data_IF_344314093568
#
_entry.id   IF_344314093568
#
_cell.length_a   1.000
_cell.length_b   1.000
_cell.length_c   1.000
_cell.angle_alpha   90.00
_cell.angle_beta   90.00
_cell.angle_gamma   90.00
#
_symmetry.space_group_name_H-M   'P 1'
#
loop_
_entity.id
_entity.type
_entity.pdbx_description
1 polymer ?
#
# COMPACT_ATOMS: atom_id res chain seq x y z
N UNK A 1 -32.23 9.29 -25.00
CA UNK A 1 -31.16 8.34 -25.11
C UNK A 1 -31.70 6.93 -25.34
N UNK A 2 -31.12 6.22 -25.84
CA UNK A 2 -31.10 4.94 -26.32
C UNK A 2 -31.64 4.33 -25.31
N UNK A 3 -31.87 3.13 -24.98
CA UNK A 3 -32.06 1.86 -24.19
C UNK A 3 -30.84 1.30 -24.04
N UNK A 4 -30.05 1.05 -25.33
CA UNK A 4 -28.91 0.03 -25.26
C UNK A 4 -27.70 1.23 -24.48
N UNK A 5 -27.94 2.67 -24.87
CA UNK A 5 -26.44 3.37 -24.59
C UNK A 5 -26.93 3.15 -23.02
N UNK A 6 -28.26 3.02 -22.49
CA UNK A 6 -28.78 3.14 -20.31
C UNK A 6 -27.81 1.79 -20.24
N UNK A 7 -27.80 1.22 -20.97
CA UNK A 7 -27.32 -0.41 -20.59
C UNK A 7 -25.64 -0.25 -20.34
N UNK A 8 -25.16 0.83 -21.19
CA UNK A 8 -23.79 0.33 -21.40
C UNK A 8 -23.29 1.43 -20.12
N UNK A 9 -23.59 2.66 -20.10
CA UNK A 9 -23.45 3.24 -18.96
C UNK A 9 -23.78 2.93 -17.51
N UNK A 10 -24.58 2.21 -17.38
CA UNK A 10 -24.98 1.43 -16.34
C UNK A 10 -24.23 0.25 -15.68
N UNK A 11 -23.55 -0.57 -17.00
CA UNK A 11 -22.55 -1.47 -16.82
C UNK A 11 -21.44 -0.75 -16.09
N UNK A 12 -21.11 0.61 -17.10
CA UNK A 12 -19.73 1.19 -16.43
C UNK A 12 -19.80 1.64 -14.78
N UNK A 13 -20.85 2.48 -14.69
CA UNK A 13 -21.48 2.65 -13.34
C UNK A 13 -21.51 1.53 -12.18
N UNK A 14 -22.36 0.50 -12.35
CA UNK A 14 -21.81 -0.44 -11.64
C UNK A 14 -20.23 -1.18 -11.17
N UNK A 15 -19.81 -1.43 -12.66
CA UNK A 15 -18.34 -1.94 -12.11
C UNK A 15 -17.35 -0.61 -11.74
N UNK A 16 -17.67 0.81 -11.58
CA UNK A 16 -16.66 1.53 -10.99
C UNK A 16 -17.44 1.53 -9.59
N UNK A 17 -18.85 1.68 -9.08
CA UNK A 17 -19.21 1.23 -7.40
C UNK A 17 -18.57 -0.22 -6.91
N UNK A 18 -18.09 -0.77 -7.35
CA UNK A 18 -17.79 -2.92 -7.35
C UNK A 18 -16.15 -1.90 -6.95
N UNK A 19 -15.33 -1.30 -8.00
CA UNK A 19 -13.82 -0.58 -8.07
C UNK A 19 -13.93 0.26 -6.38
N UNK A 20 -14.87 1.18 -6.30
CA UNK A 20 -14.62 2.16 -4.83
C UNK A 20 -15.17 1.33 -3.81
N UNK A 21 -15.87 0.17 -4.07
CA UNK A 21 -16.11 -0.87 -3.04
C UNK A 21 -14.46 -1.63 -2.39
N UNK A 22 -13.98 -2.12 -3.32
CA UNK A 22 -12.56 -3.06 -3.28
C UNK A 22 -11.82 -1.85 -3.08
N UNK A 23 -11.85 -0.45 -3.32
CA UNK A 23 -10.50 0.56 -2.41
C UNK A 23 -10.69 0.62 -1.35
N UNK A 24 -12.16 0.98 -1.28
CA UNK A 24 -12.33 1.32 0.72
C UNK A 24 -11.61 -0.20 1.43
N UNK A 25 -12.28 -1.25 0.63
CA UNK A 25 -11.51 -2.54 1.68
C UNK A 25 -10.13 -2.11 1.92
N UNK A 26 -9.36 -2.33 0.38
CA UNK A 26 -8.28 -1.90 0.24
C UNK A 26 -7.90 -0.66 1.23
N UNK A 27 -8.19 0.65 1.44
CA UNK A 27 -8.05 1.57 2.51
C UNK A 27 -7.84 0.87 4.24
N UNK A 28 -8.80 0.11 4.33
CA UNK A 28 -9.16 -0.40 6.04
C UNK A 28 -8.24 -1.10 5.76
N UNK A 29 -7.32 -2.37 4.64
CA UNK A 29 -6.36 -3.04 5.25
C UNK A 29 -4.77 -2.74 5.55
N UNK A 30 -4.62 -1.16 4.88
CA UNK A 30 -3.65 -0.52 4.63
C UNK A 30 -3.46 0.71 5.71
N UNK A 31 -4.50 0.68 6.55
CA UNK A 31 -5.24 1.29 8.03
C UNK A 31 -4.81 0.29 8.87
N UNK A 32 -5.17 -0.72 8.54
CA UNK A 32 -4.35 -1.85 9.87
C UNK A 32 -3.33 -2.24 9.69
N UNK A 33 -2.47 -2.18 8.64
CA UNK A 33 -1.17 -2.40 8.52
C UNK A 33 -0.05 -1.45 9.49
N UNK A 34 -0.40 -0.30 9.02
CA UNK A 34 0.23 1.08 10.14
C UNK A 34 -0.25 0.47 11.66
N UNK A 35 -0.92 0.38 12.06
CA UNK A 35 -1.14 -0.30 13.49
C UNK A 35 -0.50 -1.46 14.37
N UNK A 36 -0.67 -2.28 12.99
CA UNK A 36 0.17 -3.80 13.32
C UNK A 36 1.71 -3.63 12.96
N UNK A 37 2.51 -2.55 12.35
CA UNK A 37 3.57 -2.09 12.36
C UNK A 37 3.88 -1.23 13.55
N UNK A 38 3.24 -0.08 14.21
CA UNK A 38 3.58 0.64 15.63
C UNK A 38 3.66 -0.95 16.47
N UNK A 39 2.35 -1.91 16.54
CA UNK A 39 2.77 -2.99 17.54
C UNK A 39 3.75 -3.87 16.99
N UNK A 40 4.23 -3.60 16.25
CA UNK A 40 5.22 -5.06 16.07
C UNK A 40 4.74 -6.40 15.63
N UNK A 41 3.57 -6.42 15.39
CA UNK A 41 2.93 -7.88 15.18
C UNK A 41 3.20 -8.64 14.18
N UNK A 42 4.32 -9.47 13.84
CA UNK A 42 4.64 -9.86 12.72
C UNK A 42 3.52 -10.91 12.11
N UNK A 43 2.62 -12.07 13.18
CA UNK A 43 1.46 -12.51 12.25
C UNK A 43 0.31 -11.87 11.80
N UNK A 44 -0.06 -10.79 12.71
CA UNK A 44 -0.69 -9.84 12.22
C UNK A 44 -0.54 -9.09 10.60
N UNK A 45 0.87 -8.70 10.45
CA UNK A 45 1.31 -8.27 9.07
C UNK A 45 1.35 -9.12 8.60
N UNK A 46 1.57 -10.75 8.21
CA UNK A 46 1.53 -11.78 7.54
C UNK A 46 -0.16 -11.94 7.29
N UNK A 47 -0.89 -11.89 8.02
CA UNK A 47 -2.57 -12.19 7.48
C UNK A 47 -3.17 -11.41 6.97
N UNK A 48 -2.61 -9.70 7.08
CA UNK A 48 -2.66 -8.75 6.81
C UNK A 48 -1.73 -8.57 5.47
N UNK A 49 -1.05 -8.81 5.11
CA UNK A 49 -0.45 -8.73 3.73
C UNK A 49 -1.49 -10.05 2.79
N UNK A 50 -1.07 -11.34 3.22
CA UNK A 50 -2.46 -11.94 2.44
C UNK A 50 -3.84 -11.47 1.88
N UNK A 51 -4.53 -10.77 3.16
CA UNK A 51 -5.86 -10.03 2.74
C UNK A 51 -5.26 -8.92 1.74
N UNK A 52 -3.94 -8.10 1.73
CA UNK A 52 -4.13 -6.82 0.64
C UNK A 52 -3.94 -7.63 -0.68
N UNK A 53 -2.93 -8.56 -0.73
CA UNK A 53 -2.50 -9.24 -2.51
C UNK A 53 -3.98 -9.54 -2.78
N UNK A 54 -5.14 -10.20 -2.28
CA UNK A 54 -5.96 -10.66 -2.43
C UNK A 54 -7.30 -9.39 -2.98
N UNK A 55 -7.19 -8.30 -2.21
CA UNK A 55 -7.82 -7.37 -2.68
C UNK A 55 -6.89 -6.91 -4.03
N UNK A 56 -5.88 -6.63 -4.25
CA UNK A 56 -5.29 -5.85 -5.36
C UNK A 56 -5.32 -7.19 -6.62
N UNK A 57 -5.47 -7.96 -6.56
CA UNK A 57 -5.86 -9.05 -7.76
C UNK A 57 -7.14 -8.86 -8.08
N UNK A 58 -8.16 -8.67 -6.98
CA UNK A 58 -9.86 -8.24 -7.57
C UNK A 58 -9.44 -6.72 -8.30
N UNK A 59 -8.90 -5.69 -7.64
CA UNK A 59 -8.47 -4.53 -8.34
C UNK A 59 -8.28 -5.00 -9.54
N UNK A 60 -7.26 -5.29 -10.19
CA UNK A 60 -6.47 -5.43 -11.40
C UNK A 60 -7.52 -5.93 -12.07
N UNK A 61 -8.40 -7.22 -11.87
CA UNK A 61 -9.41 -7.52 -12.47
C UNK A 61 -10.35 -6.72 -12.98
N UNK A 62 -11.00 -6.52 -11.51
CA UNK A 62 -12.03 -4.53 -11.93
C UNK A 62 -11.91 -3.65 -12.75
N UNK A 63 -10.33 -3.31 -12.98
CA UNK A 63 -9.63 -1.97 -13.61
C UNK A 63 -10.02 -2.28 -14.55
N UNK A 64 -9.51 -3.52 -15.26
CA UNK A 64 -9.09 -4.07 -16.42
C UNK A 64 -11.03 -4.75 -17.31
N UNK A 65 -11.83 -4.85 -16.35
CA UNK A 65 -13.37 -4.84 -16.80
C UNK A 65 -13.58 -3.12 -16.96
N UNK A 66 -13.14 -2.18 -16.49
CA UNK A 66 -13.46 -1.11 -16.10
C UNK A 66 -12.91 0.01 -17.17
N UNK A 67 -11.91 -0.69 -17.85
CA UNK A 67 -11.38 0.23 -19.15
C UNK A 67 -12.21 -0.61 -20.29
N UNK A 68 -12.26 -1.86 -20.40
CA UNK A 68 -13.59 -2.35 -21.22
C UNK A 68 -14.83 -1.53 -21.58
N UNK A 69 -15.63 -1.36 -20.28
CA UNK A 69 -16.67 -0.70 -20.29
C UNK A 69 -16.58 0.95 -20.38
N UNK A 70 -15.30 1.69 -20.22
CA UNK A 70 -15.20 2.59 -20.54
C UNK A 70 -15.24 3.22 -22.03
N UNK A 71 -14.49 2.12 -22.63
CA UNK A 71 -14.28 2.05 -24.82
C UNK A 71 -15.74 1.75 -25.04
N UNK A 72 -16.70 1.07 -24.28
CA UNK A 72 -17.38 0.60 -24.98
C UNK A 72 -18.59 2.32 -24.62
N UNK A 73 -18.35 2.40 -23.22
CA UNK A 73 -19.26 3.81 -23.11
C UNK A 73 -18.98 5.15 -23.61
N UNK A 74 -17.32 5.44 -23.70
CA UNK A 74 -17.04 6.34 -24.53
C UNK A 74 -17.17 6.12 -26.00
N UNK A 75 -17.41 5.45 -27.26
CA UNK A 75 -18.05 4.62 -28.40
C UNK A 75 -19.34 5.27 -28.15
N UNK A 76 -19.97 4.91 -27.26
CA UNK A 76 -21.82 5.27 -27.26
C UNK A 76 -22.15 6.91 -27.32
N UNK A 77 -21.37 7.57 -26.97
CA UNK A 77 -21.19 8.78 -26.69
C UNK A 77 -20.43 9.99 -27.67
N UNK A 78 -19.43 9.05 -28.39
CA UNK A 78 -19.17 9.88 -29.37
C UNK A 78 -17.73 10.36 -28.72
N UNK A 79 -16.60 9.86 -27.82
CA UNK A 79 -15.89 9.98 -27.36
C UNK A 79 -14.37 9.50 -27.85
N UNK A 80 -13.57 9.54 -28.01
CA UNK A 80 -11.98 8.60 -28.23
C UNK A 80 -12.27 7.11 -27.36
N UNK A 81 -12.39 5.95 -28.00
CA UNK A 81 -12.27 5.16 -27.74
C UNK A 81 -11.26 4.59 -27.49
N UNK A 82 -10.29 4.54 -28.00
CA UNK A 82 -8.47 4.46 -27.78
C UNK A 82 -7.96 5.26 -26.43
N UNK A 83 -8.70 6.40 -26.03
CA UNK A 83 -8.53 7.13 -24.74
C UNK A 83 -9.57 7.58 -24.03
N UNK A 84 -10.56 6.25 -23.24
CA UNK A 84 -11.71 6.38 -22.53
C UNK A 84 -11.21 7.43 -21.72
N UNK A 85 -11.53 8.79 -20.86
CA UNK A 85 -11.91 9.72 -20.13
C UNK A 85 -12.67 9.65 -19.37
N UNK A 86 -13.27 9.41 -18.22
CA UNK A 86 -14.40 9.45 -17.77
C UNK A 86 -14.80 10.63 -17.17
N UNK A 87 -14.33 11.77 -17.21
CA UNK A 87 -15.09 13.12 -17.40
C UNK A 87 -15.49 14.00 -18.68
N UNK A 88 -15.08 12.90 -19.43
CA UNK A 88 -15.11 13.61 -21.04
C UNK A 88 -16.47 12.62 -21.45
N UNK A 89 -16.41 11.41 -20.94
CA UNK A 89 -17.78 10.54 -21.19
C UNK A 89 -18.68 11.21 -20.58
N UNK A 90 -18.61 11.28 -19.21
CA UNK A 90 -19.65 12.37 -18.48
C UNK A 90 -19.87 13.41 -19.11
N UNK A 91 -18.77 14.13 -19.39
CA UNK A 91 -19.35 16.08 -20.21
C UNK A 91 -20.55 15.69 -21.46
N UNK A 92 -19.93 14.47 -22.07
CA UNK A 92 -21.08 14.56 -23.62
C UNK A 92 -22.58 13.95 -23.26
N UNK A 93 -22.17 13.00 -22.26
CA UNK A 93 -23.65 12.03 -21.79
C UNK A 93 -24.60 13.84 -21.29
N UNK A 94 -24.04 14.04 -19.80
CA UNK A 94 -24.98 15.35 -19.35
C UNK A 94 -26.11 14.50 -18.40
N UNK A 95 -26.84 15.51 -17.79
CA UNK A 95 -28.18 14.74 -16.88
C UNK A 95 -27.43 14.03 -15.84
N UNK A 96 -28.66 13.41 -15.11
CA UNK A 96 -27.97 12.43 -13.61
C UNK A 96 -27.00 11.44 -13.76
N UNK A 97 -27.15 10.99 -15.01
CA UNK A 97 -25.63 9.55 -15.18
C UNK A 97 -24.80 10.26 -15.64
N UNK A 98 -24.14 11.63 -15.97
CA UNK A 98 -22.85 12.78 -15.82
C UNK A 98 -22.73 12.97 -14.60
N UNK A 99 -23.51 13.27 -13.76
CA UNK A 99 -23.49 14.03 -12.06
C UNK A 99 -22.97 12.21 -11.24
N UNK A 100 -23.27 11.34 -12.00
CA UNK A 100 -22.76 9.94 -10.67
C UNK A 100 -21.29 9.66 -11.39
N UNK A 101 -21.28 9.74 -12.46
CA UNK A 101 -19.42 9.55 -13.26
C UNK A 101 -19.07 10.40 -12.50
N UNK A 102 -18.90 11.66 -12.09
CA UNK A 102 -18.46 13.10 -11.23
C UNK A 102 -17.93 12.65 -9.96
N UNK A 103 -19.39 12.07 -9.04
CA UNK A 103 -19.09 11.75 -8.41
C UNK A 103 -18.31 9.98 -7.75
N UNK A 104 -18.56 9.21 -8.49
CA UNK A 104 -17.76 8.05 -9.03
C UNK A 104 -16.04 8.17 -8.72
N UNK A 105 -15.85 9.28 -9.99
CA UNK A 105 -14.43 10.13 -9.91
C UNK A 105 -13.75 10.05 -9.14
N UNK A 106 -14.36 11.35 -8.32
CA UNK A 106 -14.07 12.04 -7.37
C UNK A 106 -13.80 11.11 -6.26
N UNK A 107 -14.73 10.22 -5.64
CA UNK A 107 -14.59 9.00 -5.00
C UNK A 107 -13.51 8.30 -4.93
N UNK A 108 -13.02 7.65 -5.94
CA UNK A 108 -11.89 7.19 -6.62
C UNK A 108 -10.48 7.70 -6.95
N UNK A 109 -10.93 8.89 -6.51
CA UNK A 109 -9.84 9.89 -6.80
C UNK A 109 -8.87 10.21 -5.13
N UNK A 110 -9.91 10.69 -4.35
CA UNK A 110 -9.62 10.38 -3.03
C UNK A 110 -9.34 9.25 -2.87
N UNK A 111 -9.68 8.05 -2.84
CA UNK A 111 -9.58 6.92 -2.23
C UNK A 111 -8.10 6.87 -2.26
N UNK A 112 -7.83 6.74 -3.66
CA UNK A 112 -6.08 6.32 -4.68
C UNK A 112 -5.23 6.94 -3.46
N UNK A 113 -5.61 8.59 -3.52
CA UNK A 113 -4.86 9.53 -3.04
C UNK A 113 -4.22 8.80 -1.56
N UNK A 114 -5.53 8.73 -0.32
CA UNK A 114 -5.42 8.09 0.87
C UNK A 114 -4.29 6.93 0.74
N UNK A 115 -5.08 6.24 0.01
CA UNK A 115 -4.15 4.48 0.19
C UNK A 115 -3.18 4.77 -0.08
N UNK A 116 -2.30 5.76 -1.20
CA UNK A 116 -1.00 5.86 -1.33
C UNK A 116 0.10 7.19 -0.17
N UNK A 117 -0.74 7.92 0.53
CA UNK A 117 -0.53 8.79 1.39
C UNK A 117 -0.17 7.72 2.68
N UNK A 118 -1.39 6.59 2.85
CA UNK A 118 -0.65 5.73 3.88
C UNK A 118 0.06 4.45 3.81
N UNK A 119 0.39 4.07 2.63
CA UNK A 119 1.19 3.16 2.45
C UNK A 119 2.66 4.04 2.49
N UNK A 120 2.55 5.19 1.95
CA UNK A 120 4.13 5.57 2.10
C UNK A 120 4.40 5.82 3.46
N UNK A 121 3.65 5.85 4.20
CA UNK A 121 4.00 5.63 6.15
C UNK A 121 3.76 4.79 6.25
N UNK A 122 3.83 3.38 5.73
CA UNK A 122 3.69 2.52 6.10
C UNK A 122 5.29 1.81 5.51
N UNK A 123 5.86 2.34 4.91
CA UNK A 123 6.97 2.16 4.04
C UNK A 123 7.97 2.90 4.82
N UNK A 124 7.45 4.04 5.51
CA UNK A 124 8.53 4.82 6.49
C UNK A 124 8.41 4.00 7.95
N UNK A 125 7.55 3.54 8.46
CA UNK A 125 7.76 2.63 9.34
C UNK A 125 8.28 1.41 9.38
N UNK A 126 8.19 0.99 8.59
CA UNK A 126 8.87 -0.65 8.45
C UNK A 126 10.48 -0.56 8.06
N UNK A 127 10.77 0.81 6.70
CA UNK A 127 12.41 0.95 7.12
C UNK A 127 13.01 1.30 8.09
N UNK A 128 12.62 2.09 8.78
CA UNK A 128 12.48 3.02 10.37
C UNK A 128 13.23 1.70 11.18
N UNK A 129 12.05 0.79 11.14
CA UNK A 129 11.72 -0.52 12.34
C UNK A 129 13.23 -1.36 12.08
N UNK A 130 13.97 -1.81 10.31
CA UNK A 130 15.23 -2.29 9.91
C UNK A 130 15.90 -1.57 10.05
N UNK A 131 16.09 -0.31 10.20
CA UNK A 131 17.43 0.26 10.14
C UNK A 131 18.00 0.45 11.95
N UNK A 132 16.55 0.81 12.86
CA UNK A 132 16.85 0.34 14.23
C UNK A 132 17.26 -1.08 14.70
N UNK A 133 16.74 -1.84 13.85
CA UNK A 133 17.16 -3.28 14.66
C UNK A 133 19.05 -3.39 13.83
N UNK A 134 18.99 -2.85 12.30
CA UNK A 134 20.27 -3.15 12.23
C UNK A 134 21.33 -2.59 13.30
N UNK A 135 21.13 -0.83 13.38
CA UNK A 135 21.73 -0.42 14.41
C UNK A 135 22.21 -1.22 15.70
N UNK A 136 20.58 -2.03 16.12
CA UNK A 136 21.39 -2.78 17.29
C UNK A 136 22.18 -3.72 17.36
N UNK A 137 22.03 -4.68 16.44
CA UNK A 137 22.72 -5.89 15.83
C UNK A 137 24.18 -5.23 16.04
N UNK A 138 24.87 -4.45 14.99
CA UNK A 138 25.54 -4.16 14.74
C UNK A 138 26.33 -3.07 16.04
N UNK A 139 25.83 -3.05 16.95
CA UNK A 139 25.85 -2.59 18.56
C UNK A 139 26.54 -3.79 19.29
N UNK A 140 25.75 -4.69 19.46
CA UNK A 140 25.85 -5.69 19.95
C UNK A 140 27.10 -6.63 19.38
N UNK A 141 26.96 -6.83 18.15
CA UNK A 141 28.60 -7.11 17.36
C UNK A 141 29.37 -6.65 17.57
N UNK A 142 29.79 -4.96 18.00
CA UNK A 142 30.68 -4.48 18.07
C UNK A 142 31.22 -4.61 19.60
N UNK A 143 30.18 -5.15 20.12
CA UNK A 143 30.14 -5.45 21.89
C UNK A 143 30.97 -6.84 22.01
N UNK A 144 30.10 -7.64 21.51
CA UNK A 144 30.45 -8.78 21.30
C UNK A 144 31.87 -9.27 20.35
N UNK A 145 32.28 -8.37 19.50
CA UNK A 145 33.94 -8.51 19.01
C UNK A 145 34.74 -8.09 19.85
N UNK A 146 35.05 -7.58 21.16
CA UNK A 146 35.38 -7.75 21.79
C UNK A 146 36.36 -6.06 22.01
N UNK A 147 36.92 -5.43 22.95
CA UNK A 147 37.67 -4.22 22.85
C UNK A 147 39.03 -4.65 22.39
N UNK A 148 39.72 -3.88 21.11
CA UNK A 148 40.97 -4.37 20.81
C UNK A 148 41.69 -3.13 21.44
N UNK A 149 41.95 -3.92 22.57
CA UNK A 149 43.30 -2.80 23.46
C UNK A 149 44.54 -2.64 22.65
N UNK A 150 44.52 -1.46 22.17
CA UNK A 150 46.36 -0.79 22.14
C UNK A 150 46.91 -1.07 23.53
N UNK A 151 48.03 -2.50 23.75
CA UNK A 151 48.95 -2.34 24.42
C UNK A 151 50.23 -1.98 23.37
N UNK A 152 50.77 -0.99 24.71
CA UNK A 152 52.14 -0.33 24.08
C UNK A 152 53.49 -1.12 24.12
N UNK A 153 53.21 -2.44 22.82
CA UNK A 153 54.23 -3.27 22.23
C UNK A 153 53.51 -3.96 21.28
N UNK A 154 53.83 -3.81 19.62
CA UNK A 154 53.26 -4.43 18.62
C UNK A 154 53.15 -5.91 18.59
N UNK A 155 52.25 -7.04 19.34
CA UNK A 155 52.11 -8.35 19.00
C UNK A 155 50.66 -8.39 19.52
N UNK A 156 49.86 -8.93 18.63
CA UNK A 156 47.97 -9.27 19.02
C UNK A 156 48.16 -10.54 19.52
N UNK A 157 47.59 -10.50 20.99
CA UNK A 157 46.79 -11.84 21.28
C UNK A 157 45.89 -11.81 21.22
N UNK A 158 44.85 -12.64 20.95
CA UNK A 158 43.25 -12.40 21.43
C UNK A 158 43.36 -13.02 22.90
N UNK A 159 42.68 -12.27 23.25
CA UNK A 159 42.29 -11.85 24.66
C UNK A 159 41.17 -12.95 25.41
N UNK A 160 41.41 -14.10 26.53
CA UNK A 160 40.22 -14.34 26.87
C UNK A 160 38.85 -14.18 26.74
N UNK A 161 37.82 -15.02 26.40
CA UNK A 161 36.36 -15.36 25.86
C UNK A 161 35.66 -14.93 27.33
N UNK A 162 35.70 -14.27 28.11
CA UNK A 162 34.91 -13.55 29.43
C UNK A 162 34.87 -12.10 29.39
N UNK A 163 34.15 -11.41 28.86
CA UNK A 163 33.66 -10.23 29.54
C UNK A 163 32.06 -9.55 28.98
N UNK A 164 31.23 -10.65 29.61
CA UNK A 164 29.93 -10.12 29.72
C UNK A 164 29.48 -9.49 31.17
N UNK A 165 30.13 -8.33 31.11
CA UNK A 165 30.08 -7.36 32.31
C UNK A 165 28.31 -6.63 32.19
N UNK A 166 27.35 -7.72 32.40
CA UNK A 166 26.15 -7.27 32.43
C UNK A 166 25.05 -8.07 34.04
N UNK A 167 25.83 -8.48 35.46
CA UNK A 167 25.76 -8.40 36.49
C UNK A 167 26.94 -8.38 37.43
N UNK A 168 27.43 -7.32 38.05
CA UNK A 168 27.69 -7.69 39.35
C UNK A 168 26.57 -7.80 40.56
N UNK A 169 26.86 -9.04 40.95
CA UNK A 169 26.20 -9.26 42.47
C UNK A 169 27.13 -8.50 43.38
N UNK A 170 26.29 -7.46 43.80
CA UNK A 170 26.54 -7.27 44.92
C UNK A 170 25.99 -8.07 46.48
N UNK A 171 27.02 -8.22 47.38
CA UNK A 171 26.96 -8.94 48.70
C UNK A 171 27.31 -10.58 48.25
#
# INVERSE_FOLDING_TARGET
MDAAQAQIIQNLVTNLEELTTLYRQLLEVVRKERDLLISADLQGLDENNALKDTLIMKVRLADQLRLKRAEEAAASVGADPQSPRLLEIARRLGGPDADRLRVLHGTLDTLLRRIADLNKGNEEYANSALKTLSGAMNEIKGTLAGKKTYEKKGNYKLGPETTGNFVSKEA
#
